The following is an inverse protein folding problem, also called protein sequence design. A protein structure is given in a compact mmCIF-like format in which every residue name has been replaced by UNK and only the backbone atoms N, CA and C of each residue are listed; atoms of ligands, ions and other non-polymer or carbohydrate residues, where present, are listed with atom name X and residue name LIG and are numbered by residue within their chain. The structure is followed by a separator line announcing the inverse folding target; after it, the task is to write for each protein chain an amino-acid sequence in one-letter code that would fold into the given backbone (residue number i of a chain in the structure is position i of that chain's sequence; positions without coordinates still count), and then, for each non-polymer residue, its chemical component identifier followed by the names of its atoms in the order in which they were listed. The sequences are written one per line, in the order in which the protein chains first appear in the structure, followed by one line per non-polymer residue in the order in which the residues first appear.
data_IF_415037734692
#
_entry.id   IF_415037734692
#
_cell.length_a   1.000
_cell.length_b   1.000
_cell.length_c   1.000
_cell.angle_alpha   90.00
_cell.angle_beta   90.00
_cell.angle_gamma   90.00
#
_symmetry.space_group_name_H-M   'P 1'
#
loop_
_entity.id
_entity.type
_entity.pdbx_description
1 polymer ?
#
# COMPACT_ATOMS: atom_id res chain seq x y z
N UNK A 1 1.14 11.79 -0.29
CA UNK A 1 -0.06 10.97 -0.60
C UNK A 1 0.33 10.70 -1.59
N UNK A 2 -0.58 9.49 -2.61
CA UNK A 2 0.27 9.10 -3.55
C UNK A 2 -0.16 10.55 -4.35
N UNK A 3 0.30 10.00 -5.41
CA UNK A 3 0.38 11.21 -6.83
C UNK A 3 -0.82 10.38 -7.68
N UNK A 4 -1.50 11.40 -8.10
CA UNK A 4 -3.00 11.00 -8.85
C UNK A 4 -3.80 12.47 -8.48
N UNK A 5 -5.03 12.13 -9.39
CA UNK A 5 -6.32 12.55 -9.13
C UNK A 5 -6.64 13.54 -7.60
N UNK A 6 -6.76 12.23 -6.26
CA UNK A 6 -6.85 12.40 -5.41
C UNK A 6 -6.09 14.02 -4.55
N UNK A 7 -4.79 13.47 -4.78
CA UNK A 7 -3.46 14.70 -4.38
C UNK A 7 -3.76 15.75 -4.94
N UNK A 8 -3.88 15.65 -6.26
CA UNK A 8 -4.30 17.02 -6.98
C UNK A 8 -5.60 17.82 -6.45
N UNK A 9 -6.68 16.98 -6.35
CA UNK A 9 -8.05 17.35 -6.20
C UNK A 9 -7.78 18.39 -4.40
N UNK A 10 -6.84 17.76 -3.49
CA UNK A 10 -6.35 18.13 -2.07
C UNK A 10 -5.24 19.28 -2.18
N UNK A 11 -4.64 19.38 -2.91
CA UNK A 11 -3.83 20.72 -3.30
C UNK A 11 -2.47 19.70 -2.26
N UNK A 12 -2.53 18.85 -2.45
CA UNK A 12 -1.14 17.73 -1.42
C UNK A 12 -0.07 17.15 -2.29
N UNK A 13 1.17 17.33 -2.11
CA UNK A 13 2.32 16.58 -2.61
C UNK A 13 1.79 15.03 -2.44
N UNK A 14 2.29 14.54 -3.93
CA UNK A 14 2.08 13.37 -4.48
C UNK A 14 3.56 12.37 -4.21
N UNK A 15 3.14 11.21 -3.99
CA UNK A 15 4.51 10.14 -3.83
C UNK A 15 4.15 9.30 -5.59
N UNK A 16 4.91 9.77 -6.06
CA UNK A 16 4.94 8.43 -7.38
C UNK A 16 5.20 7.29 -7.53
N UNK A 17 4.81 6.36 -8.17
CA UNK A 17 4.62 5.10 -7.89
C UNK A 17 6.19 4.30 -8.39
N UNK A 18 6.53 5.23 -8.95
CA UNK A 18 8.24 5.09 -9.31
C UNK A 18 9.27 5.01 -7.86
N UNK A 19 8.66 5.62 -7.39
CA UNK A 19 9.42 5.70 -5.88
C UNK A 19 9.50 4.32 -5.37
N UNK A 20 8.72 3.39 -5.79
CA UNK A 20 8.73 2.30 -4.69
C UNK A 20 9.29 1.05 -5.97
N UNK A 21 8.79 1.40 -6.75
CA UNK A 21 9.01 0.59 -8.48
C UNK A 21 10.64 0.31 -8.24
N UNK A 22 11.25 1.61 -8.89
CA UNK A 22 12.55 1.70 -8.91
C UNK A 22 13.25 1.09 -7.63
N UNK A 23 13.46 1.09 -6.55
CA UNK A 23 13.90 0.81 -5.55
C UNK A 23 14.12 -0.58 -5.48
N UNK A 24 12.86 -1.24 -5.87
CA UNK A 24 12.35 -2.71 -5.94
C UNK A 24 13.33 -3.15 -6.96
N UNK A 25 13.48 -2.97 -8.07
CA UNK A 25 13.91 -3.03 -9.50
C UNK A 25 15.65 -3.00 -9.31
N UNK A 26 16.39 -2.19 -8.59
CA UNK A 26 17.75 -2.34 -7.95
C UNK A 26 17.90 -3.62 -7.46
N UNK A 27 17.22 -2.95 -6.06
CA UNK A 27 17.62 -4.33 -4.95
C UNK A 27 17.06 -6.05 -5.76
N UNK A 28 16.47 -6.17 -6.79
CA UNK A 28 16.16 -7.41 -7.75
C UNK A 28 17.37 -7.46 -8.40
N UNK A 29 17.74 -6.51 -8.71
CA UNK A 29 19.74 -6.90 -9.41
C UNK A 29 20.54 -6.97 -8.46
N UNK A 30 20.50 -6.41 -7.44
CA UNK A 30 21.54 -6.60 -6.55
C UNK A 30 21.41 -8.03 -5.91
N UNK A 31 20.27 -8.62 -5.79
CA UNK A 31 19.83 -9.89 -5.22
C UNK A 31 20.72 -11.09 -6.42
N UNK A 32 20.25 -10.45 -7.67
CA UNK A 32 21.03 -11.57 -8.14
C UNK A 32 22.10 -11.47 -9.00
N UNK A 33 23.26 -10.39 -8.72
CA UNK A 33 24.69 -10.29 -8.53
C UNK A 33 25.09 -10.90 -7.70
N UNK A 34 24.56 -10.83 -6.31
CA UNK A 34 24.83 -11.78 -4.81
C UNK A 34 24.27 -12.80 -4.12
N UNK A 35 23.49 -13.25 -5.26
CA UNK A 35 22.63 -14.66 -5.05
C UNK A 35 21.66 -14.24 -3.58
N UNK A 36 22.19 -13.01 -3.18
CA UNK A 36 21.31 -12.65 -1.49
C UNK A 36 19.87 -13.50 -2.15
N UNK A 37 19.27 -12.51 -0.29
CA UNK A 37 17.77 -13.22 -0.43
C UNK A 37 17.46 -11.34 -0.13
N UNK A 38 15.84 -11.37 -0.67
CA UNK A 38 15.68 -10.16 -0.69
C UNK A 38 13.96 -10.31 -0.48
N UNK A 39 13.83 -9.47 0.74
CA UNK A 39 12.11 -9.49 1.13
C UNK A 39 11.75 -8.04 1.00
N UNK A 40 10.69 -8.13 -0.20
CA UNK A 40 10.13 -6.17 -0.37
C UNK A 40 8.81 -5.97 0.60
N UNK A 41 9.20 -5.29 1.69
CA UNK A 41 7.93 -4.61 2.46
C UNK A 41 7.14 -4.15 1.98
N UNK A 42 5.53 -4.57 2.49
CA UNK A 42 4.37 -3.17 2.19
C UNK A 42 4.18 -2.96 0.71
N UNK A 43 4.12 -3.72 -0.37
CA UNK A 43 4.36 -3.32 -1.68
C UNK A 43 2.61 -2.61 -1.30
N UNK A 44 2.52 -1.30 -2.61
CA UNK A 44 1.86 -0.73 -2.27
C UNK A 44 0.88 -0.19 -3.76
N UNK A 45 2.30 -0.48 -4.87
CA UNK A 45 1.74 -0.32 -6.54
C UNK A 45 1.88 -1.76 -7.33
N UNK A 46 0.92 -1.14 -8.24
CA UNK A 46 0.67 -2.72 -9.22
C UNK A 46 1.64 -3.11 -9.90
N UNK A 47 2.85 -1.47 -10.68
CA UNK A 47 3.84 -2.34 -11.03
C UNK A 47 4.67 -2.39 -10.29
N UNK A 48 4.97 -2.64 -9.24
CA UNK A 48 5.87 -3.55 -8.63
C UNK A 48 5.59 -4.92 -8.27
N UNK A 49 4.20 -5.69 -8.84
CA UNK A 49 3.98 -7.00 -8.89
C UNK A 49 4.71 -7.70 -10.12
N UNK A 50 4.75 -6.99 -11.10
CA UNK A 50 5.54 -7.48 -12.19
C UNK A 50 6.78 -8.27 -12.53
N UNK A 51 7.77 -6.52 -11.36
CA UNK A 51 8.75 -7.07 -10.93
C UNK A 51 8.89 -8.31 -9.93
N UNK A 52 8.47 -8.58 -9.05
CA UNK A 52 8.64 -9.46 -8.19
C UNK A 52 8.21 -10.57 -8.54
N UNK A 53 7.04 -10.88 -9.69
CA UNK A 53 6.86 -12.21 -10.62
C UNK A 53 7.76 -12.06 -11.30
N UNK A 54 8.86 -11.91 -12.34
CA UNK A 54 9.47 -11.65 -13.08
C UNK A 54 10.98 -12.02 -12.34
N UNK A 55 11.20 -11.73 -11.14
CA UNK A 55 12.19 -12.26 -10.03
C UNK A 55 11.82 -13.20 -9.73
N UNK A 56 10.67 -13.99 -9.10
CA UNK A 56 10.71 -15.42 -8.80
C UNK A 56 10.30 -15.93 -10.12
N UNK A 57 10.25 -16.16 -11.14
CA UNK A 57 10.67 -16.80 -12.30
C UNK A 57 11.99 -17.33 -13.24
N UNK A 58 12.71 -16.27 -12.51
CA UNK A 58 14.29 -16.27 -12.49
C UNK A 58 14.79 -17.17 -11.61
N UNK A 59 14.04 -17.48 -10.82
CA UNK A 59 14.69 -18.87 -9.82
C UNK A 59 15.24 -17.44 -8.42
N UNK A 60 15.33 -16.24 -8.49
CA UNK A 60 15.93 -15.17 -7.43
C UNK A 60 15.06 -15.85 -6.43
N UNK A 61 15.59 -15.38 -5.18
CA UNK A 61 15.37 -15.73 -3.81
C UNK A 61 14.32 -14.66 -3.67
N UNK A 62 13.53 -13.59 -3.59
CA UNK A 62 12.41 -12.71 -3.69
C UNK A 62 11.42 -13.22 -3.18
N UNK A 63 11.19 -12.77 -1.90
CA UNK A 63 9.44 -12.48 -0.95
C UNK A 63 9.25 -11.04 -0.81
N UNK A 64 7.74 -11.21 -0.61
CA UNK A 64 6.93 -9.60 -0.38
C UNK A 64 6.48 -10.28 0.19
N UNK A 65 5.73 -8.87 1.16
CA UNK A 65 4.57 -8.49 1.66
C UNK A 65 3.41 -7.53 1.33
N UNK A 66 2.52 -7.65 1.71
CA UNK A 66 1.12 -6.36 1.40
C UNK A 66 0.19 -6.31 2.76
N UNK A 67 0.29 -4.76 3.32
CA UNK A 67 -0.57 -4.83 3.96
C UNK A 67 -1.57 -4.67 3.99
N UNK A 68 -2.78 -5.32 4.99
CA UNK A 68 -4.09 -5.10 5.41
C UNK A 68 -4.80 -3.76 4.74
N UNK A 69 -4.44 -2.57 4.92
CA UNK A 69 -4.66 -0.74 4.41
C UNK A 69 -4.27 -1.02 3.02
N UNK A 70 -3.60 -1.35 2.31
CA UNK A 70 -3.01 -1.63 0.89
C UNK A 70 -3.74 -2.56 0.46
N UNK A 71 -5.16 -3.56 0.89
CA UNK A 71 -6.10 -4.35 0.45
C UNK A 71 -7.40 -4.05 0.26
N UNK A 72 -7.46 -2.38 1.05
CA UNK A 72 -8.98 -2.14 1.89
C UNK A 72 -9.31 -1.12 2.20
N UNK A 73 -8.06 -0.10 1.86
CA UNK A 73 -8.39 1.49 1.62
C UNK A 73 -7.66 2.08 0.00
N UNK A 74 -8.48 2.77 0.04
CA UNK A 74 -8.07 3.40 -1.29
C UNK A 74 -7.51 5.06 -0.94
N UNK A 75 -6.67 5.83 -1.47
CA UNK A 75 -6.29 7.32 -1.73
C UNK A 75 -7.66 7.54 -1.28
N UNK A 76 -8.86 7.64 -2.42
CA UNK A 76 -9.86 8.51 -1.79
C UNK A 76 -10.56 8.76 -0.55
N UNK A 77 -10.12 7.89 0.42
CA UNK A 77 -10.32 8.16 1.42
C UNK A 77 -10.21 9.14 2.42
N UNK A 78 -8.78 10.09 1.69
CA UNK A 78 -8.44 11.36 2.01
C UNK A 78 -9.21 12.28 1.55
N UNK A 79 -10.53 12.53 0.43
CA UNK A 79 -11.36 13.14 0.60
C UNK A 79 -12.59 13.14 1.54
N UNK A 80 -12.57 12.15 2.50
CA UNK A 80 -13.12 12.83 3.56
C UNK A 80 -14.96 11.85 3.52
N UNK A 81 -14.87 10.95 2.72
CA UNK A 81 -16.28 9.95 1.99
C UNK A 81 -16.43 9.26 2.30
N UNK A 82 -15.04 8.47 3.40
CA UNK A 82 -15.25 6.61 3.75
C UNK A 82 -15.07 5.64 2.62
N UNK A 83 -14.15 6.47 1.26
CA UNK A 83 -13.93 5.14 0.51
C UNK A 83 -15.02 5.33 -0.66
N UNK A 84 -15.91 6.34 -0.80
CA UNK A 84 -16.84 6.29 -1.45
C UNK A 84 -16.09 7.73 -2.99
N UNK A 85 -16.45 6.61 -3.93
CA UNK A 85 -16.03 7.92 -5.42
C UNK A 85 -16.70 9.64 -4.86
N UNK A 86 -15.48 10.44 -4.90
CA UNK A 86 -15.85 11.52 -4.93
C UNK A 86 -14.56 12.96 -5.68
N UNK A 87 -15.70 13.31 -6.50
CA UNK A 87 -15.01 14.57 -7.18
C UNK A 87 -14.82 15.84 -6.23
N UNK A 88 -14.78 15.65 -5.17
CA UNK A 88 -15.02 16.88 -4.21
C UNK A 88 -14.56 16.33 -2.45
N UNK A 89 -13.84 17.32 -2.08
CA UNK A 89 -13.64 17.14 -0.38
C UNK A 89 -14.90 17.17 0.58
N UNK A 90 -14.93 16.12 1.29
CA UNK A 90 -16.36 16.07 2.09
C UNK A 90 -15.95 16.93 3.36
N UNK A 91 -16.67 17.16 4.24
CA UNK A 91 -16.07 18.10 5.77
C UNK A 91 -15.00 16.81 6.79
N UNK A 92 -14.48 15.89 6.36
CA UNK A 92 -13.69 14.97 6.73
C UNK A 92 -12.84 14.76 6.17
N UNK A 93 -12.43 15.57 5.32
CA UNK A 93 -11.29 15.63 3.82
C UNK A 93 -9.98 15.70 4.89
N UNK A 94 -9.03 15.59 4.56
CA UNK A 94 -7.71 15.49 5.21
C UNK A 94 -7.22 14.96 6.72
N UNK A 95 -7.95 13.76 6.76
CA UNK A 95 -7.98 13.09 7.83
C UNK A 95 -6.43 12.10 8.28
N UNK A 96 -5.58 12.40 8.48
CA UNK A 96 -4.57 12.23 8.86
C UNK A 96 -4.10 10.82 9.20
N UNK A 97 -5.48 10.01 9.61
CA UNK A 97 -5.40 8.61 9.61
C UNK A 97 -5.08 7.47 8.22
N UNK A 98 -5.17 8.33 7.06
CA UNK A 98 -5.42 7.94 5.88
C UNK A 98 -3.56 8.45 5.57
N UNK A 99 -2.73 9.06 6.56
CA UNK A 99 -1.34 9.03 5.57
C UNK A 99 -0.33 8.31 5.90
N UNK A 100 0.16 6.86 5.80
CA UNK A 100 0.80 5.71 5.73
C UNK A 100 1.84 5.77 4.66
N UNK A 101 3.21 4.59 4.77
CA UNK A 101 3.88 5.18 3.80
C UNK A 101 4.76 3.62 3.60
N UNK A 102 4.07 2.84 2.43
CA UNK A 102 3.94 3.77 1.46
C UNK A 102 2.22 4.22 1.00
N UNK A 103 2.48 5.04 0.41
CA UNK A 103 0.68 5.78 0.38
C UNK A 103 0.09 4.82 -0.02
N UNK A 104 -1.76 4.85 0.42
CA UNK A 104 -2.73 4.72 -0.26
C UNK A 104 -2.76 4.96 -1.64
N UNK A 105 -3.12 3.92 -2.29
CA UNK A 105 -3.54 4.08 -3.93
C UNK A 105 -4.55 3.60 -4.06
N UNK A 106 -4.66 3.78 -5.62
CA UNK A 106 -6.00 3.73 -6.27
C UNK A 106 -6.41 2.70 -6.12
N UNK A 107 -7.80 2.26 -6.60
CA UNK A 107 -8.81 0.58 -6.14
C UNK A 107 -7.83 0.30 -7.55
N UNK A 108 -7.44 0.41 -8.62
CA UNK A 108 -6.76 -0.01 -9.64
C UNK A 108 -5.45 -0.92 -9.27
N UNK A 109 -4.74 -0.12 -8.02
CA UNK A 109 -3.25 -1.24 -7.57
C UNK A 109 -3.64 -1.98 -6.40
N UNK A 110 -4.85 -1.64 -5.83
CA UNK A 110 -5.34 -2.66 -4.79
C UNK A 110 -6.22 -3.61 -5.31
N UNK A 111 -6.79 -4.13 -6.50
CA UNK A 111 -6.89 -4.95 -7.39
C UNK A 111 -5.86 -6.10 -7.63
N UNK A 112 -4.70 -5.39 -8.15
CA UNK A 112 -3.49 -6.34 -8.79
C UNK A 112 -3.02 -6.55 -7.32
N UNK A 113 -2.91 -6.22 -6.42
CA UNK A 113 -1.97 -6.76 -4.79
C UNK A 113 -3.21 -7.98 -4.74
N UNK A 114 -4.37 -7.58 -4.85
CA UNK A 114 -5.42 -8.87 -4.14
C UNK A 114 -5.16 -10.04 -5.52
N UNK A 115 -5.24 -9.77 -6.14
CA UNK A 115 -4.76 -11.06 -7.46
C UNK A 115 -3.73 -11.59 -7.42
N UNK A 116 -2.45 -10.87 -7.12
CA UNK A 116 -1.22 -10.92 -6.87
C UNK A 116 -0.92 -11.85 -5.18
N UNK A 117 -1.61 -11.56 -4.77
CA UNK A 117 -1.17 -12.79 -3.00
C UNK A 117 -2.44 -13.84 -3.82
N UNK A 118 -3.47 -13.59 -4.38
CA UNK A 118 -4.15 -15.12 -4.59
C UNK A 118 -3.58 -16.00 -5.32
N UNK A 119 -2.65 -15.29 -6.02
CA UNK A 119 -1.46 -15.71 -7.07
C UNK A 119 -0.16 -16.47 -6.26
N UNK A 120 -0.36 -16.10 -5.50
CA UNK A 120 1.07 -16.28 -4.38
C UNK A 120 2.35 -15.45 -5.18
N UNK A 121 2.45 -14.92 -6.12
CA UNK A 121 3.17 -13.62 -6.31
C UNK A 121 4.00 -12.51 -4.56
N UNK A 122 2.56 -12.55 -4.14
CA UNK A 122 3.30 -11.46 -2.72
C UNK A 122 2.97 -12.92 -1.57
N UNK A 123 4.24 -13.18 -0.69
CA UNK A 123 4.08 -14.59 -0.32
C UNK A 123 3.29 -14.40 1.12
N UNK A 124 3.26 -13.24 2.00
CA UNK A 124 2.09 -13.05 3.35
C UNK A 124 1.38 -11.65 3.41
N UNK A 125 0.81 -11.45 4.73
CA UNK A 125 -0.05 -9.87 4.77
C UNK A 125 0.92 -9.68 6.41
N UNK A 126 1.40 -8.43 6.03
CA UNK A 126 1.81 -7.95 7.13
C UNK A 126 1.58 -6.76 7.40
N UNK A 127 1.26 -6.56 8.94
CA UNK A 127 0.40 -5.46 9.30
C UNK A 127 1.30 -3.99 9.31
N UNK A 128 2.39 -3.99 9.02
CA UNK A 128 2.96 -2.39 9.39
C UNK A 128 2.62 -1.66 10.66
N UNK A 129 1.93 -1.89 11.31
CA UNK A 129 1.53 -1.73 12.94
C UNK A 129 2.51 -0.70 13.50
N UNK A 130 2.30 0.68 13.18
CA UNK A 130 3.18 1.95 13.11
C UNK A 130 2.40 3.32 13.63
N UNK A 131 1.83 2.47 15.39
CA UNK A 131 1.07 3.19 16.37
C UNK A 131 1.70 5.13 16.59
N UNK A 132 1.29 6.15 16.84
CA UNK A 132 1.53 7.51 16.82
C UNK A 132 0.45 7.88 17.86
N UNK A 133 1.60 8.57 18.63
CA UNK A 133 0.69 9.88 19.56
C UNK A 133 -0.15 10.59 19.11
N UNK A 134 -1.25 11.65 19.79
CA UNK A 134 -2.45 12.12 18.99
C UNK A 134 -1.89 12.80 18.63
N UNK A 135 -0.56 13.74 19.52
CA UNK A 135 -0.48 15.24 18.67
C UNK A 135 -0.17 15.11 17.16
N UNK A 136 0.60 13.95 16.92
CA UNK A 136 1.80 14.27 15.72
C UNK A 136 0.62 13.68 14.63
N UNK A 137 -0.46 13.18 14.85
CA UNK A 137 -2.03 13.05 13.84
C UNK A 137 -3.08 14.12 13.87
N UNK A 138 -3.01 15.17 14.83
CA UNK A 138 -3.79 15.87 14.88
C UNK A 138 -3.13 17.11 14.33
N UNK A 139 -2.67 17.63 13.50
CA UNK A 139 -1.67 18.39 12.72
C UNK A 139 -2.20 18.49 10.83
N UNK A 140 -1.55 19.50 10.21
CA UNK A 140 -2.29 19.87 9.02
C UNK A 140 -1.38 18.16 8.24
N UNK A 141 -2.47 17.95 7.30
CA UNK A 141 -1.76 16.80 6.36
C UNK A 141 -0.22 16.62 6.46
N UNK A 142 0.04 17.67 5.94
CA UNK A 142 1.73 18.16 5.62
C UNK A 142 2.51 17.26 6.52
N UNK A 143 1.85 17.80 7.89
CA UNK A 143 2.53 17.54 8.81
C UNK A 143 2.29 16.21 10.13
N UNK A 144 1.61 15.74 9.64
CA UNK A 144 1.30 14.25 10.29
C UNK A 144 2.41 13.59 9.85
N UNK A 145 2.35 12.85 10.88
CA UNK A 145 3.35 11.43 10.87
C UNK A 145 2.33 10.67 9.97
N UNK A 146 3.69 9.90 9.56
CA UNK A 146 2.97 8.36 8.43
C UNK A 146 2.97 7.38 9.58
N UNK A 147 1.84 6.68 9.28
CA UNK A 147 1.43 5.35 9.87
C UNK A 147 0.42 5.99 10.79
N UNK A 148 -0.09 4.46 11.20
CA UNK A 148 -1.65 3.68 11.52
C UNK A 148 -1.08 2.51 12.40
N UNK A 149 -2.61 2.17 13.35
CA UNK A 149 -2.45 1.24 14.22
C UNK A 149 -3.13 -0.16 13.42
N UNK A 150 -2.65 -1.30 13.37
CA UNK A 150 -3.28 -2.15 12.46
C UNK A 150 -3.22 -3.41 13.33
N UNK A 151 -2.65 -3.60 14.12
CA UNK A 151 -2.71 -5.15 14.90
C UNK A 151 -4.45 -5.66 15.22
N UNK A 152 -5.10 -4.62 15.68
CA UNK A 152 -6.36 -5.34 16.35
C UNK A 152 -6.95 -5.18 15.64
N UNK A 153 -6.96 -4.73 13.89
CA UNK A 153 -8.06 -4.20 13.04
C UNK A 153 -7.55 -5.56 11.93
N UNK A 154 -6.32 -5.67 11.96
CA UNK A 154 -5.76 -6.59 10.89
C UNK A 154 -7.35 -7.40 9.94
N UNK A 155 -7.06 -8.15 11.03
CA UNK A 155 -7.98 -9.79 10.65
C UNK A 155 -9.05 -9.01 10.58
N UNK A 156 -9.85 -8.50 10.62
CA UNK A 156 -11.35 -8.06 10.38
C UNK A 156 -11.40 -7.18 9.42
N UNK A 157 -10.01 -6.37 8.65
CA UNK A 157 -9.92 -5.36 7.65
C UNK A 157 -10.11 -6.22 6.26
N UNK A 158 -9.30 -7.39 6.40
CA UNK A 158 -8.69 -8.30 5.26
C UNK A 158 -10.14 -9.55 5.16
N UNK A 159 -11.06 -9.76 6.11
CA UNK A 159 -11.74 -10.96 6.33
C UNK A 159 -12.68 -10.87 5.23
N UNK A 160 -13.10 -10.04 4.47
CA UNK A 160 -14.03 -9.86 3.35
C UNK A 160 -13.32 -10.56 2.18
N UNK A 161 -12.13 -10.56 2.24
CA UNK A 161 -11.37 -10.72 1.38
C UNK A 161 -10.59 -12.29 1.53
N UNK A 162 -10.37 -12.64 2.58
CA UNK A 162 -10.11 -13.98 2.44
C UNK A 162 -10.86 -15.02 2.20
N UNK A 163 -12.34 -14.83 2.78
CA UNK A 163 -13.35 -15.40 1.53
C UNK A 163 -13.39 -15.91 0.53
N UNK A 164 -13.21 -14.87 -0.07
CA UNK A 164 -12.97 -14.49 -1.73
C UNK A 164 -11.99 -15.43 -2.48
N UNK A 165 -10.89 -15.30 -1.45
CA UNK A 165 -9.45 -15.99 -2.56
C UNK A 165 -9.71 -17.34 -1.89
N UNK A 166 -10.34 -17.91 -0.92
CA UNK A 166 -10.44 -19.39 -0.40
C UNK A 166 -11.31 -20.36 -1.19
N UNK A 167 -12.50 -19.81 -1.42
CA UNK A 167 -12.70 -20.41 -2.13
C UNK A 167 -13.54 -20.71 -3.99
N UNK A 168 -12.40 -20.47 -4.57
CA UNK A 168 -12.64 -20.52 -6.22
C UNK A 168 -11.51 -21.89 -6.46
#
# INVERSE_FOLDING_TARGET
MAEGPVATHLGLDGIPAAAEETMIARDIALTEATGGRLHVAHLSTAGSVPLIREAKSRGLRVTAEVCPHHLTITDQWALGRKGQPAEAPGYMAYDTNTKVYPPLRSQSDINVLIDALAEGVIDCVATDHAPHDLTSKQVTYKDAAFGISVLETALGSYWSWFIRISWV
#
